data_IF_833787415725
#
_entry.id   IF_833787415725
#
_cell.length_a   1.000
_cell.length_b   1.000
_cell.length_c   1.000
_cell.angle_alpha   90.00
_cell.angle_beta   90.00
_cell.angle_gamma   90.00
#
_symmetry.space_group_name_H-M   'P 1'
#
loop_
_entity.id
_entity.type
_entity.pdbx_description
1 polymer ?
#
# COMPACT_ATOMS: atom_id res chain seq x y z
N UNK A 1 34.46 4.05 -6.92
CA UNK A 1 34.17 5.51 -6.83
C UNK A 1 33.14 5.13 -7.55
N UNK A 2 32.72 4.06 -8.83
CA UNK A 2 31.87 3.93 -9.37
C UNK A 2 30.43 2.86 -8.37
N UNK A 3 30.72 2.23 -8.01
CA UNK A 3 30.02 1.36 -7.43
C UNK A 3 29.28 1.84 -5.97
N UNK A 4 30.16 3.62 -4.98
CA UNK A 4 29.52 3.99 -4.28
C UNK A 4 28.24 4.90 -4.86
N UNK A 5 28.45 5.64 -5.93
CA UNK A 5 27.25 5.66 -6.92
C UNK A 5 26.09 5.49 -7.01
N UNK A 6 26.43 4.07 -7.54
CA UNK A 6 25.55 3.35 -8.34
C UNK A 6 24.50 2.79 -7.08
N UNK A 7 24.79 2.09 -5.49
CA UNK A 7 24.43 1.86 -4.45
C UNK A 7 23.72 3.14 -4.43
N UNK A 8 24.47 4.61 -4.16
CA UNK A 8 23.31 5.60 -3.94
C UNK A 8 21.86 5.67 -4.68
N UNK A 9 22.03 5.50 -5.74
CA UNK A 9 21.35 5.72 -7.25
C UNK A 9 20.30 4.75 -6.85
N UNK A 10 20.73 3.74 -6.52
CA UNK A 10 19.72 2.02 -6.59
C UNK A 10 18.55 2.76 -4.83
N UNK A 11 19.30 3.64 -3.81
CA UNK A 11 18.67 3.57 -2.57
C UNK A 11 17.76 4.60 -2.76
N UNK A 12 18.01 5.74 -3.76
CA UNK A 12 17.24 6.63 -3.93
C UNK A 12 16.09 6.01 -5.08
N UNK A 13 16.07 5.85 -5.85
CA UNK A 13 15.18 5.09 -6.83
C UNK A 13 14.21 4.29 -6.13
N UNK A 14 15.01 3.09 -5.08
CA UNK A 14 14.27 2.41 -4.17
C UNK A 14 12.98 3.18 -3.43
N UNK A 15 13.90 4.69 -2.44
CA UNK A 15 12.55 5.38 -2.10
C UNK A 15 11.65 5.92 -2.71
N UNK A 16 12.00 6.54 -4.27
CA UNK A 16 10.86 7.47 -4.99
C UNK A 16 9.65 6.13 -5.38
N UNK A 17 10.65 4.59 -5.91
CA UNK A 17 9.21 3.73 -6.33
C UNK A 17 8.56 3.34 -4.70
N UNK A 18 8.66 3.41 -3.88
CA UNK A 18 8.17 3.55 -2.47
C UNK A 18 7.06 4.57 -2.24
N UNK A 19 7.33 5.07 -2.32
CA UNK A 19 6.83 6.29 -2.08
C UNK A 19 5.16 6.55 -3.16
N UNK A 20 5.76 6.28 -4.53
CA UNK A 20 4.54 6.49 -5.65
C UNK A 20 3.70 4.94 -5.32
N UNK A 21 4.19 3.72 -5.17
CA UNK A 21 3.40 2.35 -4.98
C UNK A 21 2.66 3.04 -4.00
N UNK A 22 3.09 3.48 -2.70
CA UNK A 22 2.30 3.72 -1.46
C UNK A 22 1.19 4.49 -1.94
N UNK A 23 1.13 5.69 -2.69
CA UNK A 23 0.06 6.45 -3.43
C UNK A 23 -0.94 5.74 -3.82
N UNK A 24 -0.56 5.09 -5.30
CA UNK A 24 -1.12 3.98 -5.59
C UNK A 24 -1.44 3.09 -5.24
N UNK A 25 -1.65 2.77 -4.24
CA UNK A 25 -2.63 2.11 -3.15
C UNK A 25 -3.30 2.92 -2.56
N UNK A 26 -3.14 3.73 -1.89
CA UNK A 26 -3.80 4.58 -1.10
C UNK A 26 -4.74 5.15 -2.34
N UNK A 27 -4.51 5.46 -3.42
CA UNK A 27 -5.49 5.86 -4.46
C UNK A 27 -6.79 4.58 -4.28
N UNK A 28 -6.04 3.27 -5.08
CA UNK A 28 -6.88 2.09 -4.93
C UNK A 28 -8.06 2.11 -3.33
N UNK A 29 -7.38 1.98 -2.18
CA UNK A 29 -7.87 2.03 -1.75
C UNK A 29 -9.28 2.56 -1.17
N UNK A 30 -9.33 4.65 -1.37
CA UNK A 30 -10.13 5.05 -1.30
C UNK A 30 -11.03 4.57 -2.26
N UNK A 31 -10.60 4.38 -3.81
CA UNK A 31 -11.68 3.89 -4.69
C UNK A 31 -12.35 2.66 -4.43
N UNK A 32 -11.67 1.74 -3.93
CA UNK A 32 -12.28 0.65 -3.26
C UNK A 32 -13.35 0.99 -2.23
N UNK A 33 -13.21 2.03 -1.06
CA UNK A 33 -14.33 2.65 -0.22
C UNK A 33 -15.25 3.08 -0.81
N UNK A 34 -14.89 3.94 -1.81
CA UNK A 34 -15.87 4.27 -2.64
C UNK A 34 -17.36 3.53 -3.26
N UNK A 35 -16.48 2.38 -3.86
CA UNK A 35 -17.54 0.69 -4.63
C UNK A 35 -18.35 0.76 -3.52
N UNK A 36 -17.59 0.34 -2.56
CA UNK A 36 -17.85 -0.18 -1.30
C UNK A 36 -19.35 0.66 -0.32
N UNK A 37 -19.18 1.24 -0.42
CA UNK A 37 -20.03 2.56 0.17
C UNK A 37 -21.46 2.74 -1.17
N UNK A 38 -20.96 2.26 -2.52
CA UNK A 38 -22.12 2.52 -3.02
C UNK A 38 -23.28 0.87 -3.43
N UNK A 39 -22.16 0.42 -3.09
CA UNK A 39 -22.87 -1.60 -2.94
C UNK A 39 -23.85 -1.47 -1.76
N UNK A 40 -23.64 -0.94 -0.31
CA UNK A 40 -23.77 -0.95 0.85
C UNK A 40 -25.58 0.21 0.66
N UNK A 41 -25.13 1.24 0.18
CA UNK A 41 -26.48 2.28 -0.25
C UNK A 41 -27.32 1.89 -1.26
N UNK A 42 -26.65 1.14 -2.30
CA UNK A 42 -27.79 0.60 -3.44
C UNK A 42 -28.56 -0.88 -2.97
N UNK A 43 -28.31 -1.62 -1.48
CA UNK A 43 -28.75 -2.54 -1.00
C UNK A 43 -29.05 -3.98 -1.27
N UNK A 44 -27.41 -3.85 -2.43
CA UNK A 44 -27.13 -4.97 -3.78
C UNK A 44 -26.19 -6.07 -2.28
N UNK A 45 -26.29 -5.92 -1.15
CA UNK A 45 -25.19 -6.55 -0.50
C UNK A 45 -24.87 -8.22 -0.29
N UNK A 46 -25.84 -8.78 -1.39
CA UNK A 46 -26.05 -10.07 -1.82
C UNK A 46 -25.59 -10.67 -3.19
N UNK A 47 -24.45 -9.55 -3.87
CA UNK A 47 -23.76 -10.13 -5.14
C UNK A 47 -22.93 -10.33 -4.63
N UNK A 48 -22.57 -11.61 -5.55
CA UNK A 48 -20.73 -12.00 -5.65
C UNK A 48 -19.89 -10.75 -5.39
N UNK A 49 -20.14 -9.37 -6.82
CA UNK A 49 -19.34 -8.48 -6.71
C UNK A 49 -19.15 -7.82 -5.68
N UNK A 50 -20.26 -8.14 -4.68
CA UNK A 50 -19.57 -7.40 -3.35
C UNK A 50 -18.67 -8.25 -2.36
N UNK A 51 -18.77 -9.44 -2.02
CA UNK A 51 -17.55 -10.38 -1.86
C UNK A 51 -16.28 -10.25 -2.35
N UNK A 52 -16.32 -10.31 -3.97
CA UNK A 52 -14.82 -10.38 -4.37
C UNK A 52 -14.14 -8.08 -3.59
N UNK A 53 -15.27 -7.17 -4.35
CA UNK A 53 -14.71 -6.01 -3.87
C UNK A 53 -13.99 -6.06 -2.29
N UNK A 54 -14.84 -6.53 -1.25
CA UNK A 54 -14.44 -7.08 0.24
C UNK A 54 -13.20 -7.44 -0.06
N UNK A 55 -12.71 -8.76 -0.62
CA UNK A 55 -11.70 -9.91 -0.59
C UNK A 55 -10.73 -8.44 -1.36
N UNK A 56 -11.02 -8.24 -2.65
CA UNK A 56 -9.69 -7.09 -2.12
C UNK A 56 -9.18 -6.34 -1.49
N UNK A 57 -10.32 -5.08 -0.91
CA UNK A 57 -9.81 -4.43 -0.02
C UNK A 57 -9.38 -4.89 1.01
N UNK A 58 -9.59 -6.13 1.78
CA UNK A 58 -8.62 -7.08 2.34
C UNK A 58 -7.20 -7.41 1.89
N UNK A 59 -6.50 -8.10 0.84
CA UNK A 59 -5.82 -8.00 -0.04
C UNK A 59 -4.79 -6.72 -0.24
N UNK A 60 -5.24 -5.29 -0.93
CA UNK A 60 -4.73 -3.67 -0.64
C UNK A 60 -4.57 -3.70 0.70
N UNK A 61 -5.69 -3.29 1.63
CA UNK A 61 -5.15 -3.08 2.74
C UNK A 61 -3.71 -3.95 3.79
N UNK A 62 -3.71 -5.26 3.49
CA UNK A 62 -2.80 -5.45 4.27
C UNK A 62 -1.21 -5.16 3.41
N UNK A 63 -1.57 -5.16 2.03
CA UNK A 63 -0.44 -4.40 1.31
C UNK A 63 0.10 -3.30 1.85
N UNK A 64 -0.49 -2.64 1.75
CA UNK A 64 -0.25 -0.90 2.59
C UNK A 64 0.46 -1.23 4.02
N UNK A 65 -0.23 -2.11 4.64
CA UNK A 65 -0.03 -2.35 6.37
C UNK A 65 1.66 -2.99 6.05
N UNK A 66 1.76 -3.66 5.14
CA UNK A 66 3.55 -4.44 5.17
C UNK A 66 4.19 -3.10 4.36
N UNK A 67 3.75 -2.37 3.41
CA UNK A 67 4.69 -1.00 2.90
C UNK A 67 5.00 -0.38 4.27
N UNK A 68 3.82 -0.22 4.72
CA UNK A 68 4.44 1.06 6.42
C UNK A 68 4.90 0.28 6.99
N UNK A 69 4.82 -0.86 7.12
CA UNK A 69 5.75 -1.89 8.15
C UNK A 69 7.29 -1.60 8.29
N UNK A 70 7.27 -2.11 6.98
CA UNK A 70 8.80 -1.81 5.64
C UNK A 70 9.41 -0.73 6.10
N UNK A 71 8.54 0.43 6.01
CA UNK A 71 9.30 1.87 6.20
C UNK A 71 9.54 1.72 7.25
N UNK A 72 8.39 1.77 8.36
CA UNK A 72 9.19 1.90 9.71
C UNK A 72 9.82 1.27 10.59
N UNK A 73 10.24 -0.60 9.82
CA UNK A 73 11.90 -1.22 10.12
C UNK A 73 12.94 -0.57 9.60
N UNK A 74 12.40 0.21 8.64
CA UNK A 74 13.47 0.89 7.95
C UNK A 74 14.34 1.84 8.80
N UNK A 75 12.92 2.92 9.17
CA UNK A 75 12.98 4.11 10.15
C UNK A 75 13.37 3.95 11.66
N UNK A 76 13.17 2.49 12.32
CA UNK A 76 13.13 2.08 13.65
C UNK A 76 15.02 2.46 13.85
N UNK A 77 15.63 3.40 14.28
CA UNK A 77 16.79 3.31 14.90
C UNK A 77 17.00 2.23 15.60
N UNK A 78 18.20 1.73 15.99
CA UNK A 78 17.97 -0.06 16.84
C UNK A 78 17.88 0.66 17.97
N UNK A 79 17.37 0.26 19.55
CA UNK A 79 17.28 0.82 20.28
C UNK A 79 18.66 0.48 20.95
N UNK A 80 19.90 1.54 21.16
CA UNK A 80 21.04 1.56 21.74
C UNK A 80 20.46 0.62 23.20
N UNK A 81 21.64 -0.29 23.56
CA UNK A 81 21.95 -1.64 24.24
C UNK A 81 21.67 -0.57 25.76
#
# INVERSE_FOLDING_TARGET
>A
MKSSLQCLRLSIMSNVMERELLTMLVWALLLEIFVLYYFISSSKTWRFEFQYTVFLFIITFIGIILVILRIYRRLRPLPYP
#
